data_IF_998030901795
#
_entry.id   IF_998030901795
#
_cell.length_a   1.000
_cell.length_b   1.000
_cell.length_c   1.000
_cell.angle_alpha   90.00
_cell.angle_beta   90.00
_cell.angle_gamma   90.00
#
_symmetry.space_group_name_H-M   'P 1'
#
loop_
_entity.id
_entity.type
_entity.pdbx_description
1 polymer ?
#
# COMPACT_ATOMS: atom_id res chain seq x y z
N UNK A 1 -2.30 22.55 9.14
CA UNK A 1 -3.31 22.76 9.42
C UNK A 1 -3.66 22.02 10.70
N UNK A 2 -3.43 22.45 12.25
CA UNK A 2 -4.01 21.34 12.95
C UNK A 2 -5.57 20.99 12.61
N UNK A 3 -5.52 19.98 12.53
CA UNK A 3 -6.63 19.00 12.48
C UNK A 3 -7.26 18.81 13.99
N UNK A 4 -8.49 19.23 13.89
CA UNK A 4 -9.16 18.42 14.96
C UNK A 4 -8.99 17.17 15.39
N UNK A 5 -8.98 16.24 16.74
CA UNK A 5 -8.89 15.09 16.69
C UNK A 5 -10.14 14.64 16.60
N UNK A 6 -11.42 14.60 16.14
CA UNK A 6 -12.74 14.31 15.38
C UNK A 6 -12.10 14.61 13.94
N UNK A 7 -11.97 15.13 13.18
CA UNK A 7 -11.58 15.63 12.30
C UNK A 7 -10.41 14.53 11.45
N UNK A 8 -9.76 14.39 12.29
CA UNK A 8 -8.14 13.82 12.18
C UNK A 8 -9.51 11.85 12.25
N UNK A 9 -9.60 11.68 12.97
CA UNK A 9 -9.95 10.61 13.11
C UNK A 9 -11.16 10.07 12.31
N UNK A 10 -12.36 10.78 11.94
CA UNK A 10 -13.22 10.70 10.56
C UNK A 10 -12.67 10.69 9.35
N UNK A 11 -11.31 10.93 9.06
CA UNK A 11 -10.64 11.51 7.78
C UNK A 11 -9.42 10.20 7.50
N UNK A 12 -9.36 9.30 8.49
CA UNK A 12 -8.52 8.16 8.59
C UNK A 12 -9.37 7.02 8.41
N UNK A 13 -11.10 7.26 9.02
CA UNK A 13 -11.88 6.09 8.62
C UNK A 13 -11.74 5.96 7.04
N UNK A 14 -12.54 7.58 6.68
CA UNK A 14 -13.04 7.43 5.36
C UNK A 14 -12.11 7.55 4.01
N UNK A 15 -10.37 7.92 4.32
CA UNK A 15 -9.40 7.29 3.55
C UNK A 15 -9.15 5.72 3.69
N UNK A 16 -9.48 4.76 4.74
CA UNK A 16 -9.61 3.39 5.11
C UNK A 16 -10.98 2.79 4.22
N UNK A 17 -11.92 3.55 4.52
CA UNK A 17 -12.91 3.12 2.96
C UNK A 17 -12.79 3.11 1.72
N UNK A 18 -12.09 4.40 1.45
CA UNK A 18 -11.78 4.48 -0.08
C UNK A 18 -10.67 3.13 -0.32
N UNK A 19 -9.09 3.43 0.11
CA UNK A 19 -8.54 2.87 -0.03
C UNK A 19 -8.78 1.52 -0.49
N UNK A 20 -9.54 0.86 0.98
CA UNK A 20 -10.25 -0.74 0.91
C UNK A 20 -11.11 -1.05 -0.31
N UNK A 21 -11.94 0.03 -0.80
CA UNK A 21 -12.70 -0.13 -2.00
C UNK A 21 -11.63 -0.09 -3.02
N UNK A 22 -10.95 0.67 -3.73
CA UNK A 22 -9.89 0.83 -4.68
C UNK A 22 -8.77 -0.78 -4.64
N UNK A 23 -8.57 -0.85 -3.13
CA UNK A 23 -7.78 -2.64 -3.29
C UNK A 23 -8.48 -3.65 -3.87
N UNK A 24 -9.64 -3.74 -3.44
CA UNK A 24 -10.66 -4.64 -3.61
C UNK A 24 -10.91 -4.96 -5.12
N UNK A 25 -10.98 -3.63 -5.85
CA UNK A 25 -11.25 -3.13 -7.31
C UNK A 25 -10.38 -3.55 -8.18
N UNK A 26 -8.74 -3.14 -7.84
CA UNK A 26 -7.89 -2.74 -8.66
C UNK A 26 -6.20 -3.74 -8.14
N UNK A 27 -6.74 -4.67 -6.98
CA UNK A 27 -6.06 -5.40 -6.54
C UNK A 27 -4.58 -5.19 -5.80
N UNK A 28 -3.92 -3.87 -6.46
CA UNK A 28 -3.07 -2.98 -5.90
C UNK A 28 -2.61 -2.82 -4.02
N UNK A 29 -3.35 -3.73 -3.68
CA UNK A 29 -3.32 -3.21 -2.25
C UNK A 29 -3.16 -1.64 -1.91
N UNK A 30 -4.07 -0.60 -2.08
CA UNK A 30 -4.31 0.59 -1.82
C UNK A 30 -3.24 1.16 -0.98
N UNK A 31 -2.04 1.19 -1.01
CA UNK A 31 -0.93 1.84 -0.56
C UNK A 31 -0.34 2.70 -1.57
N UNK A 32 -0.27 2.95 -3.05
CA UNK A 32 -0.32 3.49 -3.56
C UNK A 32 -0.98 5.16 -3.39
N UNK A 33 -2.21 5.08 -2.86
CA UNK A 33 -2.88 5.96 -2.71
C UNK A 33 -2.69 6.40 -1.24
N UNK A 34 -2.82 5.23 -0.02
CA UNK A 34 -2.43 6.09 1.23
C UNK A 34 -1.09 6.65 1.99
N UNK A 35 -0.31 5.99 1.00
CA UNK A 35 1.44 6.72 1.30
C UNK A 35 1.24 8.70 1.11
N UNK A 36 1.33 8.72 -0.15
CA UNK A 36 0.81 9.80 -0.36
C UNK A 36 -0.31 10.41 0.45
N UNK A 37 -1.17 10.29 0.80
CA UNK A 37 -2.48 11.03 1.49
C UNK A 37 -2.10 11.05 3.07
N UNK A 38 -1.52 10.24 3.61
CA UNK A 38 -1.13 9.99 4.97
C UNK A 38 0.09 11.21 5.14
N UNK A 39 0.90 11.16 4.34
CA UNK A 39 2.24 11.98 4.77
C UNK A 39 1.76 13.38 3.91
N UNK A 40 0.93 13.91 2.93
CA UNK A 40 0.47 15.10 2.09
C UNK A 40 -0.96 16.06 3.20
N UNK A 41 -1.40 15.48 3.41
CA UNK A 41 -2.85 15.60 4.02
C UNK A 41 -2.51 15.35 5.58
N UNK A 42 -2.55 14.16 6.02
CA UNK A 42 -2.40 13.95 7.76
C UNK A 42 -0.74 14.20 8.46
N UNK A 43 0.15 14.63 7.38
CA UNK A 43 1.72 15.08 7.82
C UNK A 43 2.54 13.87 8.79
N UNK A 44 1.78 12.53 8.01
CA UNK A 44 2.67 11.44 8.28
C UNK A 44 4.49 11.58 8.15
N UNK A 45 5.26 11.13 8.17
CA UNK A 45 6.96 11.11 8.11
C UNK A 45 6.35 9.78 6.99
N UNK A 46 7.62 9.84 5.85
CA UNK A 46 7.53 8.79 4.78
C UNK A 46 7.42 7.37 5.95
N UNK A 47 8.30 7.12 6.80
CA UNK A 47 8.38 5.59 7.55
C UNK A 47 6.78 5.50 7.81
N UNK A 48 6.82 6.49 8.45
CA UNK A 48 4.78 6.51 9.01
C UNK A 48 3.89 6.04 8.24
N UNK A 49 3.83 6.45 7.49
CA UNK A 49 2.94 6.22 6.42
C UNK A 49 3.51 4.73 6.08
N UNK A 50 4.39 4.80 5.49
CA UNK A 50 4.68 3.05 4.92
C UNK A 50 4.43 2.04 5.73
N UNK A 51 4.77 2.37 7.19
CA UNK A 51 4.57 1.52 8.44
C UNK A 51 3.44 1.40 8.36
N UNK A 52 2.43 2.58 8.83
CA UNK A 52 1.13 2.05 8.81
C UNK A 52 0.22 1.34 7.73
N UNK A 53 0.61 1.78 6.23
CA UNK A 53 0.01 1.45 5.17
C UNK A 53 0.10 -0.51 5.16
N UNK A 54 1.62 -0.55 5.38
CA UNK A 54 1.71 -2.34 5.08
C UNK A 54 1.13 -2.95 6.28
N UNK A 55 0.55 -2.66 7.54
CA UNK A 55 -0.37 -3.10 8.97
C UNK A 55 -1.09 -3.32 8.33
N UNK A 56 -2.06 -2.20 7.81
CA UNK A 56 -3.11 -2.37 6.83
C UNK A 56 -3.49 -3.08 5.93
N UNK A 57 -2.96 -3.25 4.84
CA UNK A 57 -2.70 -4.43 4.06
C UNK A 57 -2.37 -5.65 3.94
N UNK A 58 -1.71 -6.21 5.29
CA UNK A 58 -1.31 -7.29 5.99
C UNK A 58 -2.92 -7.92 5.81
N UNK A 59 -3.65 -7.37 7.28
CA UNK A 59 -4.50 -8.24 7.84
C UNK A 59 -5.91 -8.02 7.08
N UNK A 60 -6.73 -6.89 6.72
CA UNK A 60 -7.93 -6.73 6.39
C UNK A 60 -7.65 -6.65 4.83
N UNK A 61 -6.94 -5.93 4.08
CA UNK A 61 -7.08 -6.29 2.81
C UNK A 61 -6.63 -7.49 1.89
N UNK A 62 -5.62 -8.44 2.67
CA UNK A 62 -5.35 -9.22 2.45
C UNK A 62 -6.20 -10.34 2.32
N UNK A 63 -6.80 -10.35 3.55
CA UNK A 63 -7.79 -11.94 3.86
C UNK A 63 -9.35 -11.55 3.07
N UNK A 64 -9.69 -9.96 3.11
CA UNK A 64 -11.26 -10.33 2.55
C UNK A 64 -10.98 -10.26 0.63
N UNK A 65 -9.97 -9.81 0.17
CA UNK A 65 -9.94 -10.03 -0.97
C UNK A 65 -9.38 -11.20 -1.64
N UNK A 66 -8.41 -11.97 -1.09
CA UNK A 66 -8.03 -13.31 -1.57
C UNK A 66 -9.56 -13.84 -0.80
N UNK A 67 -10.22 -13.86 -0.21
CA UNK A 67 -11.53 -14.69 0.18
C UNK A 67 -12.36 -14.73 -0.89
N UNK A 68 -12.64 -13.32 -1.75
CA UNK A 68 -13.56 -13.11 -2.69
C UNK A 68 -13.20 -13.86 -4.40
N UNK A 69 -12.41 -13.68 -4.35
CA UNK A 69 -11.33 -14.17 -6.05
C UNK A 69 -11.26 -15.62 -5.53
N UNK A 70 -10.73 -16.18 -4.55
CA UNK A 70 -10.72 -17.94 -3.67
C UNK A 70 -12.23 -18.42 -4.39
N UNK A 71 -13.28 -17.41 -3.92
CA UNK A 71 -14.32 -18.31 -3.50
C UNK A 71 -15.17 -18.69 -5.46
N UNK A 72 -14.42 -17.91 -6.22
CA UNK A 72 -14.69 -17.26 -7.55
C UNK A 72 -13.89 -18.50 -8.08
N UNK A 73 -12.95 -18.86 -7.88
CA UNK A 73 -12.02 -19.89 -8.33
C UNK A 73 -11.16 -18.60 -9.10
N UNK A 74 -10.42 -17.90 -9.28
CA UNK A 74 -9.65 -16.56 -9.58
C UNK A 74 -8.18 -16.97 -9.10
N UNK A 75 -8.31 -17.71 -7.70
CA UNK A 75 -6.74 -17.29 -6.80
C UNK A 75 -5.92 -18.84 -7.63
N UNK A 76 -4.98 -18.44 -8.18
CA UNK A 76 -3.97 -19.71 -8.39
C UNK A 76 -3.12 -19.67 -7.39
N UNK A 77 -3.41 -20.79 -6.02
CA UNK A 77 -2.67 -20.93 -4.91
C UNK A 77 -1.50 -21.68 -5.15
N UNK A 78 -1.01 -22.02 -6.20
CA UNK A 78 0.30 -22.92 -6.55
C UNK A 78 1.08 -21.63 -6.77
N UNK A 79 0.52 -20.91 -7.79
CA UNK A 79 1.81 -19.43 -8.05
C UNK A 79 1.69 -18.43 -6.97
N UNK A 80 0.37 -18.39 -5.67
CA UNK A 80 0.93 -17.65 -4.91
C UNK A 80 1.58 -17.54 -3.86
N UNK A 81 1.82 -19.06 -3.63
CA UNK A 81 2.70 -20.06 -2.23
C UNK A 81 3.72 -19.72 -3.13
N UNK A 82 4.75 -20.06 -4.14
CA UNK A 82 6.08 -19.73 -4.80
C UNK A 82 6.14 -18.45 -4.93
N UNK A 83 5.45 -16.83 -5.48
CA UNK A 83 5.46 -15.70 -4.53
C UNK A 83 5.76 -15.87 -3.06
N UNK A 84 4.84 -16.00 -2.43
CA UNK A 84 4.58 -16.02 -0.90
C UNK A 84 6.45 -16.05 -0.29
N UNK A 85 7.41 -17.58 -0.95
CA UNK A 85 8.22 -17.71 -0.47
C UNK A 85 9.38 -16.50 -1.26
N UNK A 86 9.36 -16.15 -1.89
CA UNK A 86 9.70 -15.13 -2.61
C UNK A 86 9.78 -13.73 -1.99
N UNK A 87 8.65 -13.38 -1.46
CA UNK A 87 7.81 -12.60 -1.13
C UNK A 87 8.50 -11.93 0.52
N UNK A 88 8.80 -13.04 0.95
CA UNK A 88 9.15 -13.04 2.76
C UNK A 88 10.22 -12.43 3.04
N UNK A 89 11.14 -13.06 1.83
CA UNK A 89 12.80 -12.64 1.94
C UNK A 89 12.72 -10.84 1.09
N UNK A 90 11.91 -10.69 -0.01
CA UNK A 90 12.27 -9.93 -0.69
C UNK A 90 11.86 -8.38 0.48
N UNK A 91 10.81 -8.54 0.41
CA UNK A 91 10.12 -8.11 1.99
C UNK A 91 10.55 -7.42 3.48
N UNK A 92 10.97 -8.74 4.05
CA UNK A 92 12.41 -8.27 4.89
C UNK A 92 13.78 -7.75 4.59
N UNK A 93 14.25 -7.79 3.71
CA UNK A 93 15.52 -7.13 3.23
C UNK A 93 15.18 -5.92 3.03
N UNK A 94 13.91 -5.76 1.90
CA UNK A 94 13.51 -4.63 1.80
C UNK A 94 13.05 -3.08 2.57
N UNK A 95 12.07 -3.92 3.38
CA UNK A 95 11.68 -2.92 4.63
C UNK A 95 13.25 -2.89 5.54
N UNK A 96 13.93 -3.79 5.84
CA UNK A 96 15.45 -3.84 6.81
C UNK A 96 16.35 -2.16 5.74
N UNK A 97 16.09 -2.53 4.52
CA UNK A 97 16.71 -1.12 3.83
C UNK A 97 15.74 -0.08 3.72
N UNK A 98 14.76 0.09 3.60
CA UNK A 98 13.95 1.40 3.50
C UNK A 98 14.52 1.81 5.11
N UNK A 99 13.80 1.31 6.38
CA UNK A 99 13.84 2.14 7.66
C UNK A 99 15.18 2.75 7.67
N UNK A 100 16.38 2.19 7.07
CA UNK A 100 17.66 3.01 7.25
C UNK A 100 18.26 4.19 6.39
N UNK A 101 17.24 4.63 5.50
CA UNK A 101 16.98 5.41 4.49
C UNK A 101 16.62 6.72 5.05
N UNK A 102 16.92 7.79 4.48
CA UNK A 102 16.04 9.06 4.47
C UNK A 102 15.06 9.42 4.32
N UNK A 103 14.24 10.39 5.00
CA UNK A 103 12.65 10.27 4.43
C UNK A 103 12.84 10.62 3.31
N UNK A 104 13.73 11.88 2.77
CA UNK A 104 13.81 12.68 1.05
C UNK A 104 14.13 11.50 0.41
N UNK A 105 15.10 10.72 0.54
CA UNK A 105 15.35 9.68 -0.08
C UNK A 105 14.75 8.58 -0.62
N UNK A 106 13.76 8.00 -0.17
CA UNK A 106 12.61 6.93 0.58
C UNK A 106 11.53 7.93 0.02
N UNK A 107 11.14 9.14 -0.11
CA UNK A 107 10.35 9.63 -0.59
C UNK A 107 10.57 9.57 -1.98
N UNK A 108 12.06 10.00 -2.67
CA UNK A 108 12.42 10.02 -3.93
C UNK A 108 12.44 8.67 -4.49
N UNK A 109 12.82 7.60 -4.03
CA UNK A 109 12.60 6.27 -4.74
C UNK A 109 11.07 5.85 -4.56
N UNK A 110 9.98 6.22 -4.05
CA UNK A 110 8.66 6.14 -4.28
C UNK A 110 8.45 6.77 -4.97
N UNK A 111 8.43 8.38 -5.57
CA UNK A 111 7.96 8.89 -6.60
C UNK A 111 8.38 8.29 -7.75
N UNK A 112 9.41 8.03 -8.01
CA UNK A 112 9.96 7.56 -9.40
C UNK A 112 9.73 6.25 -9.81
N UNK A 113 8.82 5.19 -8.56
CA UNK A 113 8.59 4.13 -8.81
C UNK A 113 7.08 4.15 -9.37
N UNK A 114 6.39 5.13 -8.96
CA UNK A 114 5.31 5.51 -9.30
C UNK A 114 5.13 6.43 -10.46
N UNK A 115 5.99 7.13 -10.41
CA UNK A 115 5.90 7.83 -12.33
C UNK A 115 6.59 6.79 -13.22
N UNK A 116 7.32 5.30 -12.75
CA UNK A 116 7.31 4.54 -13.84
C UNK A 116 6.56 3.58 -14.30
N UNK A 117 5.23 3.42 -13.61
CA UNK A 117 4.04 2.87 -12.96
C UNK A 117 3.19 3.55 -13.74
N UNK A 118 2.81 4.55 -13.76
CA UNK A 118 2.11 5.72 -14.46
C UNK A 118 2.64 5.74 -16.28
N UNK A 119 3.91 6.07 -16.09
CA UNK A 119 4.62 5.84 -17.59
C UNK A 119 4.13 4.66 -18.16
N UNK A 120 4.43 3.57 -17.94
CA UNK A 120 4.52 1.78 -18.43
C UNK A 120 2.93 1.88 -18.56
N UNK A 121 2.02 2.30 -17.88
CA UNK A 121 0.29 1.85 -17.88
C UNK A 121 -0.02 2.87 -19.03
N UNK A 122 0.22 4.57 -19.29
CA UNK A 122 0.02 4.98 -20.27
C UNK A 122 0.25 4.59 -21.76
N UNK A 123 1.37 3.94 -21.58
CA UNK A 123 2.02 3.29 -23.13
C UNK A 123 1.67 1.93 -23.22
N UNK A 124 0.53 1.26 -22.51
CA UNK A 124 0.41 -0.14 -22.45
C UNK A 124 -0.90 -0.51 -23.14
N UNK A 125 -0.51 -0.59 -24.56
CA UNK A 125 -1.43 -1.02 -24.68
C UNK A 125 -2.61 -2.29 -24.76
#
# INVERSE_FOLDING_TARGET
MKMDSTTLVIGIIILGLIAGYLSGLVGIGGGIVMVPVLVLLFGFTQHKAQGTTLALLMIPVGIFGVMNYYKTGNVDVKTALLLCCGFVLGSYFGSKTAITLSQDTLRKVFAVLMFVVAVKMFFQK
#
